data_IF_897605297308
#
_entry.id   IF_897605297308
#
_cell.length_a   1.000
_cell.length_b   1.000
_cell.length_c   1.000
_cell.angle_alpha   90.00
_cell.angle_beta   90.00
_cell.angle_gamma   90.00
#
_symmetry.space_group_name_H-M   'P 1'
#
loop_
_entity.id
_entity.type
_entity.pdbx_description
1 polymer ?
#
# COMPACT_ATOMS: atom_id res chain seq x y z
N UNK A 1 10.57 22.38 -32.72
CA UNK A 1 10.74 21.21 -32.89
C UNK A 1 9.59 20.95 -31.71
N UNK A 2 8.37 20.40 -32.32
CA UNK A 2 7.18 19.61 -30.73
C UNK A 2 8.14 18.88 -30.12
N UNK A 3 8.62 18.87 -28.34
CA UNK A 3 8.69 17.65 -28.35
C UNK A 3 7.76 16.62 -28.26
N UNK A 4 7.97 15.49 -28.81
CA UNK A 4 7.53 14.28 -28.27
C UNK A 4 7.41 13.59 -27.33
N UNK A 5 6.95 12.72 -27.10
CA UNK A 5 6.42 11.84 -25.36
C UNK A 5 7.87 11.61 -24.47
N UNK A 6 8.75 10.76 -25.83
CA UNK A 6 10.06 10.46 -25.66
C UNK A 6 11.00 11.56 -24.88
N UNK A 7 11.07 12.67 -25.77
CA UNK A 7 11.95 13.70 -25.35
C UNK A 7 11.27 14.53 -23.62
N UNK A 8 10.24 14.67 -23.66
CA UNK A 8 9.37 15.05 -22.47
C UNK A 8 10.28 13.86 -21.12
N UNK A 9 9.83 12.55 -21.62
CA UNK A 9 9.81 11.65 -20.92
C UNK A 9 11.12 11.52 -20.22
N UNK A 10 12.31 11.46 -20.93
CA UNK A 10 14.09 11.30 -20.89
C UNK A 10 14.45 12.55 -20.35
N UNK A 11 13.90 13.52 -20.80
CA UNK A 11 14.54 14.87 -20.01
C UNK A 11 13.69 15.13 -18.10
N UNK A 12 12.69 14.62 -18.20
CA UNK A 12 12.00 14.74 -16.61
C UNK A 12 12.78 13.73 -15.94
N UNK A 13 13.10 12.20 -16.72
CA UNK A 13 13.45 10.93 -15.86
C UNK A 13 14.58 11.59 -15.52
N UNK A 14 15.44 12.06 -16.67
CA UNK A 14 17.27 12.65 -16.28
C UNK A 14 16.96 13.49 -14.70
N UNK A 15 16.26 14.51 -14.65
CA UNK A 15 16.19 15.25 -13.72
C UNK A 15 15.96 14.89 -12.54
N UNK A 16 15.14 13.79 -12.30
CA UNK A 16 14.83 12.98 -11.22
C UNK A 16 15.99 11.75 -10.80
N UNK A 17 16.68 11.06 -11.57
CA UNK A 17 17.60 10.79 -11.49
C UNK A 17 19.04 11.09 -10.47
N UNK A 18 19.48 12.88 -11.12
CA UNK A 18 19.61 13.38 -10.64
C UNK A 18 19.74 13.24 -8.92
N UNK A 19 18.27 14.05 -8.77
CA UNK A 19 17.34 14.58 -7.51
C UNK A 19 17.62 13.20 -6.83
N UNK A 20 16.71 11.69 -7.26
CA UNK A 20 16.41 10.49 -6.79
C UNK A 20 17.39 9.34 -6.78
N UNK A 21 18.61 9.29 -6.59
CA UNK A 21 19.18 8.40 -7.87
C UNK A 21 19.15 7.32 -7.60
N UNK A 22 18.26 6.77 -6.27
CA UNK A 22 17.60 5.22 -5.56
C UNK A 22 16.48 5.10 -6.06
N UNK A 23 15.46 5.63 -6.85
CA UNK A 23 14.10 5.07 -6.89
C UNK A 23 13.55 5.92 -7.69
N UNK A 24 14.16 6.90 -8.91
CA UNK A 24 13.95 8.09 -9.87
C UNK A 24 12.55 8.04 -10.08
N UNK A 25 12.08 6.68 -10.57
CA UNK A 25 10.86 6.24 -11.32
C UNK A 25 9.75 6.45 -10.19
N UNK A 26 9.69 5.59 -9.19
CA UNK A 26 8.86 5.76 -8.03
C UNK A 26 8.31 7.05 -7.59
N UNK A 27 9.76 8.16 -7.30
CA UNK A 27 9.62 9.05 -7.15
C UNK A 27 8.82 9.74 -7.83
N UNK A 28 9.17 10.01 -9.08
CA UNK A 28 7.90 10.49 -10.43
C UNK A 28 6.44 10.33 -10.47
N UNK A 29 6.47 8.88 -10.22
CA UNK A 29 5.47 8.14 -10.10
C UNK A 29 4.51 8.16 -8.99
N UNK A 30 5.14 9.01 -7.66
CA UNK A 30 4.93 9.26 -6.39
C UNK A 30 4.14 10.90 -6.72
N UNK A 31 4.78 11.93 -6.95
CA UNK A 31 4.71 12.62 -7.26
C UNK A 31 2.96 13.45 -8.72
N UNK A 32 3.23 12.02 -9.45
CA UNK A 32 1.87 12.28 -10.63
C UNK A 32 0.83 12.19 -9.82
N UNK A 33 0.87 10.79 -8.92
CA UNK A 33 -0.32 10.38 -8.21
C UNK A 33 -0.53 11.59 -7.14
N UNK A 34 0.07 11.84 -6.29
CA UNK A 34 -0.26 12.86 -4.87
C UNK A 34 -0.90 14.12 -6.03
N UNK A 35 -0.66 14.43 -6.96
CA UNK A 35 -1.18 15.69 -8.15
C UNK A 35 -2.39 15.20 -8.56
N UNK A 36 -2.57 13.88 -9.13
CA UNK A 36 -3.61 13.26 -9.09
C UNK A 36 -5.11 13.68 -8.18
N UNK A 37 -4.16 13.51 -7.00
CA UNK A 37 -5.54 12.75 -5.69
C UNK A 37 -5.62 14.30 -4.87
N UNK A 38 -4.76 15.77 -5.24
CA UNK A 38 -4.45 16.96 -4.70
C UNK A 38 -5.61 17.75 -5.41
N UNK A 39 -5.65 17.19 -7.21
CA UNK A 39 -6.14 18.53 -7.26
C UNK A 39 -7.53 18.12 -8.49
N UNK A 40 -7.58 16.87 -8.44
CA UNK A 40 -8.69 15.94 -9.58
C UNK A 40 -8.27 15.79 -10.55
N UNK A 41 -6.96 16.06 -10.68
CA UNK A 41 -6.82 15.69 -12.48
C UNK A 41 -6.14 14.48 -12.60
N UNK A 42 -6.28 14.46 -14.43
CA UNK A 42 -5.76 13.16 -14.61
C UNK A 42 -4.15 13.03 -14.50
N UNK A 43 -3.76 11.51 -15.11
CA UNK A 43 -2.38 11.53 -14.41
C UNK A 43 -1.37 11.93 -15.88
N UNK A 44 -1.84 11.94 -16.90
CA UNK A 44 -1.87 13.25 -18.06
C UNK A 44 -0.93 14.18 -18.06
N UNK A 45 -2.37 14.92 -17.19
CA UNK A 45 -2.29 16.55 -17.00
C UNK A 45 -1.46 16.83 -15.74
N UNK A 46 -1.42 15.74 -14.54
CA UNK A 46 -0.38 15.85 -13.55
C UNK A 46 1.22 15.83 -14.11
N UNK A 47 1.14 14.47 -15.47
CA UNK A 47 2.67 14.20 -16.06
C UNK A 47 3.24 15.87 -16.78
N UNK A 48 1.98 16.17 -17.17
CA UNK A 48 2.29 17.74 -18.13
C UNK A 48 2.72 18.51 -17.08
N UNK A 49 2.07 19.15 -16.09
CA UNK A 49 2.18 19.96 -15.44
C UNK A 49 3.47 20.11 -14.28
N UNK A 50 4.22 18.52 -14.09
CA UNK A 50 5.42 18.01 -13.47
C UNK A 50 6.76 18.76 -14.62
N UNK A 51 6.13 18.18 -15.69
CA UNK A 51 7.11 18.86 -16.71
C UNK A 51 7.20 20.42 -16.71
N UNK A 52 6.37 21.25 -17.03
CA UNK A 52 6.49 22.65 -16.86
C UNK A 52 7.22 23.20 -16.02
N UNK A 53 7.19 21.91 -14.11
CA UNK A 53 7.45 22.74 -12.90
C UNK A 53 8.82 22.47 -13.30
N UNK A 54 9.36 21.68 -13.93
CA UNK A 54 10.83 21.62 -14.26
C UNK A 54 11.58 22.37 -15.41
N UNK A 55 10.67 23.35 -15.74
CA UNK A 55 11.12 24.04 -17.48
C UNK A 55 10.96 23.22 -18.43
N UNK A 56 10.12 22.05 -18.83
CA UNK A 56 10.26 21.12 -19.48
C UNK A 56 8.89 21.64 -20.47
N UNK A 57 8.97 21.78 -21.72
CA UNK A 57 8.02 22.19 -22.48
C UNK A 57 7.36 21.52 -23.37
N UNK A 58 6.01 21.15 -23.61
CA UNK A 58 5.23 20.19 -24.03
C UNK A 58 5.09 20.88 -25.42
N UNK A 59 5.23 20.24 -26.53
CA UNK A 59 4.65 20.52 -28.19
C UNK A 59 3.63 21.69 -27.97
N UNK A 60 2.45 20.42 -27.65
CA UNK A 60 0.85 20.23 -28.13
C UNK A 60 0.74 21.74 -27.25
N UNK A 61 1.44 21.83 -26.02
CA UNK A 61 0.62 22.83 -25.02
C UNK A 61 1.13 24.16 -25.34
N UNK A 62 2.61 24.59 -26.01
CA UNK A 62 3.25 25.43 -26.21
C UNK A 62 2.09 25.59 -27.90
N UNK A 63 1.42 25.22 -28.71
CA UNK A 63 0.68 25.21 -29.83
C UNK A 63 -0.87 26.56 -28.98
N UNK A 64 -1.06 25.73 -28.18
CA UNK A 64 -2.49 25.77 -27.87
C UNK A 64 -2.02 27.57 -27.10
N UNK A 65 -0.67 27.32 -26.23
CA UNK A 65 -1.11 28.87 -25.62
C UNK A 65 -0.39 29.80 -26.76
N UNK A 66 0.23 29.05 -27.39
CA UNK A 66 0.33 30.52 -29.13
C UNK A 66 -1.06 31.38 -29.57
N UNK A 67 -1.59 30.30 -29.57
CA UNK A 67 -3.00 30.11 -29.82
C UNK A 67 -4.03 31.16 -29.29
N UNK A 68 -3.42 31.65 -28.01
CA UNK A 68 -3.79 32.75 -27.42
C UNK A 68 -4.61 31.81 -26.06
N UNK A 69 -4.40 31.13 -25.55
CA UNK A 69 -4.81 30.13 -24.24
C UNK A 69 -4.11 30.45 -23.26
N UNK A 70 -4.54 30.80 -22.02
CA UNK A 70 -4.03 30.50 -20.80
C UNK A 70 -3.54 29.38 -20.75
N UNK A 71 -1.99 29.08 -19.70
CA UNK A 71 -1.18 27.65 -19.06
C UNK A 71 -2.30 26.29 -19.13
N UNK A 72 -2.99 26.95 -18.08
CA UNK A 72 -3.58 25.94 -17.48
C UNK A 72 -4.85 25.68 -18.28
N UNK A 73 -5.59 26.60 -19.10
CA UNK A 73 -6.63 25.61 -20.45
C UNK A 73 -6.13 25.18 -21.48
N UNK A 74 -4.14 25.58 -21.65
CA UNK A 74 -3.62 24.83 -23.02
C UNK A 74 -3.11 23.63 -22.36
N UNK A 75 -2.56 23.33 -20.88
CA UNK A 75 -2.60 22.40 -20.29
C UNK A 75 -3.93 20.76 -20.23
N UNK A 76 -4.76 21.50 -20.11
CA UNK A 76 -5.79 20.66 -19.61
C UNK A 76 -6.77 20.12 -21.26
N UNK A 77 -6.48 20.76 -22.23
CA UNK A 77 -6.77 20.71 -23.16
C UNK A 77 -5.76 19.23 -24.53
N UNK A 78 -4.29 20.00 -24.42
CA UNK A 78 -3.47 18.87 -24.32
C UNK A 78 -3.35 18.06 -23.58
N UNK A 79 -4.11 17.33 -22.42
CA UNK A 79 -3.99 16.55 -21.48
C UNK A 79 -4.92 15.41 -22.33
N UNK A 80 -6.19 16.46 -22.88
CA UNK A 80 -7.34 15.26 -23.36
C UNK A 80 -7.09 14.99 -24.70
N UNK A 81 -6.16 15.94 -24.92
CA UNK A 81 -5.53 15.09 -27.13
C UNK A 81 -4.18 14.02 -26.98
N UNK A 82 -3.64 14.20 -25.79
CA UNK A 82 -2.76 13.38 -25.27
C UNK A 82 -3.12 12.52 -24.12
N UNK A 83 -4.55 11.78 -24.55
CA UNK A 83 -4.86 10.89 -23.31
C UNK A 83 -4.20 9.79 -23.71
N UNK A 84 -3.68 9.27 -24.73
CA UNK A 84 -2.86 7.88 -25.44
C UNK A 84 -1.58 8.13 -24.27
N UNK A 85 -1.13 9.06 -23.93
CA UNK A 85 0.30 8.82 -23.54
C UNK A 85 0.32 8.46 -21.89
N UNK A 86 -0.86 8.12 -21.25
CA UNK A 86 -1.31 7.56 -19.96
C UNK A 86 -0.77 6.24 -20.05
N UNK A 87 -0.85 5.29 -21.36
CA UNK A 87 -0.28 4.07 -21.55
C UNK A 87 1.15 4.17 -21.37
N UNK A 88 2.07 5.25 -22.10
CA UNK A 88 3.23 5.58 -22.37
C UNK A 88 3.94 6.06 -21.07
N UNK A 89 3.50 6.64 -20.33
CA UNK A 89 4.02 7.03 -18.77
C UNK A 89 3.54 5.69 -18.20
N UNK A 90 2.70 4.78 -18.17
CA UNK A 90 2.62 3.30 -17.31
C UNK A 90 3.74 2.54 -17.79
N UNK A 91 4.13 2.91 -19.33
CA UNK A 91 5.40 1.99 -19.71
C UNK A 91 6.66 2.83 -19.37
N UNK A 92 6.58 3.72 -19.39
CA UNK A 92 8.17 4.10 -18.98
C UNK A 92 8.23 4.20 -17.50
N UNK A 93 7.50 4.22 -16.54
CA UNK A 93 7.25 4.52 -15.45
C UNK A 93 7.25 2.88 -14.69
N UNK A 94 7.02 2.14 -15.81
CA UNK A 94 7.13 0.60 -15.09
C UNK A 94 8.42 0.34 -15.20
N UNK A 95 9.01 0.53 -13.99
CA UNK A 95 10.04 -0.03 -13.24
C UNK A 95 9.34 -1.14 -12.32
N UNK A 96 8.67 -1.99 -12.08
CA UNK A 96 8.00 -3.32 -11.48
C UNK A 96 8.11 -2.43 -10.55
N UNK A 97 7.05 -2.71 -9.49
CA UNK A 97 7.29 -3.07 -8.04
C UNK A 97 8.73 -2.62 -7.59
N UNK A 98 9.10 -1.86 -6.48
CA UNK A 98 10.40 -1.90 -6.45
C UNK A 98 10.61 -3.47 -5.96
N UNK A 99 12.22 -3.98 -6.43
CA UNK A 99 12.12 -5.54 -6.39
C UNK A 99 12.19 -5.63 -4.92
N UNK A 100 11.04 -6.25 -4.52
CA UNK A 100 11.03 -6.69 -2.81
C UNK A 100 12.06 -7.31 -2.50
N UNK A 101 11.92 -5.42 -1.22
CA UNK A 101 13.39 -6.06 -0.84
C UNK A 101 13.65 -7.08 0.31
N UNK A 102 14.53 -7.82 0.71
CA UNK A 102 15.03 -8.96 1.47
C UNK A 102 13.87 -9.12 2.20
N UNK A 103 13.85 -8.29 3.29
CA UNK A 103 12.71 -7.81 4.22
C UNK A 103 11.37 -8.31 4.16
N UNK A 104 11.14 -7.34 2.42
CA UNK A 104 9.31 -7.84 1.94
C UNK A 104 9.10 -9.67 1.30
N UNK A 105 11.00 -10.05 1.15
CA UNK A 105 10.34 -11.58 0.75
C UNK A 105 9.76 -11.98 2.07
N UNK A 106 10.84 -11.89 2.90
CA UNK A 106 10.51 -12.64 3.99
C UNK A 106 9.42 -12.23 4.77
N UNK A 107 8.79 -11.32 4.76
CA UNK A 107 7.89 -10.91 5.45
C UNK A 107 6.05 -11.67 4.91
N UNK A 108 6.63 -11.85 3.66
CA UNK A 108 5.92 -12.72 2.82
C UNK A 108 5.97 -14.18 2.84
N UNK A 109 6.77 -14.94 2.77
CA UNK A 109 7.32 -16.08 3.47
C UNK A 109 6.53 -16.47 4.71
N UNK A 110 7.31 -15.59 5.89
CA UNK A 110 6.56 -15.74 6.64
C UNK A 110 5.04 -15.45 7.00
N UNK A 111 4.87 -14.62 6.28
CA UNK A 111 2.81 -14.44 6.61
C UNK A 111 1.96 -15.81 5.37
N UNK A 112 2.20 -16.60 4.73
CA UNK A 112 1.90 -17.63 3.88
C UNK A 112 2.37 -18.53 4.85
N UNK A 113 3.48 -19.17 5.44
CA UNK A 113 3.21 -19.83 6.68
C UNK A 113 2.21 -20.16 7.91
N UNK A 114 2.21 -18.51 8.24
CA UNK A 114 0.81 -18.51 8.92
C UNK A 114 -0.43 -18.78 8.15
N UNK A 115 -0.69 -18.25 7.13
CA UNK A 115 -1.82 -18.66 6.17
C UNK A 115 -2.59 -20.28 6.36
N UNK A 116 -1.10 -20.81 5.92
CA UNK A 116 -1.01 -22.19 6.03
C UNK A 116 -1.18 -23.00 6.64
N UNK A 117 -0.85 -22.54 8.17
CA UNK A 117 -1.49 -23.07 9.49
C UNK A 117 -2.30 -22.86 10.15
N UNK A 118 -2.55 -21.75 9.52
CA UNK A 118 -4.19 -21.29 9.75
C UNK A 118 -5.45 -21.78 9.02
N UNK A 119 -4.79 -22.57 7.98
CA UNK A 119 -5.79 -23.36 6.81
C UNK A 119 -6.83 -24.14 8.07
N UNK A 120 -8.25 -24.62 7.44
CA UNK A 120 -9.47 -25.47 8.27
C UNK A 120 -9.73 -24.51 9.26
N UNK A 121 -9.56 -23.36 9.33
CA UNK A 121 -10.62 -22.17 10.19
C UNK A 121 -10.89 -21.58 9.53
N UNK A 122 -12.57 -21.08 9.59
CA UNK A 122 -12.47 -20.26 8.31
C UNK A 122 -12.75 -18.89 9.69
N UNK A 123 -11.98 -17.68 9.80
CA UNK A 123 -11.94 -16.47 10.23
C UNK A 123 -12.90 -15.26 9.63
N UNK A 124 -13.65 -14.88 10.18
CA UNK A 124 -14.85 -13.59 9.71
C UNK A 124 -14.53 -12.33 10.57
N UNK A 125 -14.47 -11.04 10.25
CA UNK A 125 -14.95 -10.40 11.13
C UNK A 125 -16.73 -9.63 11.19
N UNK A 126 -17.33 -9.97 10.42
CA UNK A 126 -18.59 -10.53 10.25
C UNK A 126 -19.34 -11.54 11.62
N UNK A 127 -20.47 -11.46 12.27
CA UNK A 127 -20.87 -12.18 13.09
C UNK A 127 -21.73 -13.46 12.11
N UNK A 128 -21.35 -13.34 11.28
CA UNK A 128 -22.17 -14.44 10.70
C UNK A 128 -21.28 -15.11 9.32
N UNK A 129 -21.32 -15.98 8.36
CA UNK A 129 -20.86 -16.55 7.07
C UNK A 129 -21.56 -17.29 6.17
N UNK A 130 -21.71 -15.86 5.46
CA UNK A 130 -22.44 -16.15 4.03
C UNK A 130 -22.31 -17.81 3.40
N UNK A 131 -23.17 -18.79 2.96
CA UNK A 131 -23.15 -19.97 2.91
C UNK A 131 -23.04 -20.57 3.70
N UNK A 132 -23.00 -20.42 5.09
CA UNK A 132 -22.53 -21.65 6.04
C UNK A 132 -23.86 -21.24 7.60
N UNK A 133 -24.61 -22.18 8.08
CA UNK A 133 -24.37 -22.48 9.16
C UNK A 133 -24.23 -22.47 10.82
N UNK A 134 -24.51 -21.81 11.21
CA UNK A 134 -24.09 -21.82 12.74
C UNK A 134 -24.04 -23.02 13.27
N UNK A 135 -23.52 -24.37 13.75
CA UNK A 135 -24.15 -25.58 14.20
C UNK A 135 -24.03 -25.09 16.37
N UNK A 136 -23.31 -24.79 16.27
CA UNK A 136 -22.50 -24.72 18.20
C UNK A 136 -21.58 -23.44 18.34
N UNK A 137 -21.74 -23.11 19.20
CA UNK A 137 -20.99 -21.75 19.22
C UNK A 137 -20.14 -22.34 20.75
N UNK A 138 -19.02 -22.09 20.39
CA UNK A 138 -17.78 -22.97 21.51
C UNK A 138 -17.19 -21.79 22.43
N UNK A 139 -17.69 -20.38 22.40
CA UNK A 139 -17.18 -19.27 23.07
C UNK A 139 -16.13 -18.70 22.58
N UNK A 140 -15.50 -17.25 23.23
CA UNK A 140 -15.26 -16.80 23.11
C UNK A 140 -13.28 -17.15 23.06
N UNK A 141 -12.94 -16.71 21.84
CA UNK A 141 -11.35 -16.77 21.84
C UNK A 141 -10.79 -15.54 21.60
N UNK A 142 -9.04 -15.42 21.74
CA UNK A 142 -9.00 -14.29 22.07
C UNK A 142 -6.68 -14.52 21.57
N UNK A 143 -6.39 -14.25 20.90
CA UNK A 143 -4.57 -14.27 20.96
C UNK A 143 -4.22 -13.03 21.09
N UNK A 144 -3.06 -12.63 21.59
CA UNK A 144 -1.88 -11.62 22.01
C UNK A 144 -0.87 -11.87 21.73
N UNK A 145 -0.36 -11.02 21.28
CA UNK A 145 1.24 -10.73 21.08
C UNK A 145 1.84 -9.66 21.89
N UNK A 146 3.08 -9.31 22.23
CA UNK A 146 3.59 -7.79 22.97
C UNK A 146 4.61 -8.07 21.59
N UNK A 147 5.18 -6.77 21.33
CA UNK A 147 6.33 -6.25 20.43
C UNK A 147 7.08 -5.03 21.27
N UNK A 148 8.24 -5.83 21.43
CA UNK A 148 9.37 -4.49 21.81
C UNK A 148 9.67 -3.67 20.71
N UNK A 149 9.60 -2.33 20.73
CA UNK A 149 9.83 -1.45 19.69
C UNK A 149 11.43 -1.05 19.33
N UNK A 150 11.89 -1.32 20.56
CA UNK A 150 13.64 -1.36 20.24
C UNK A 150 14.04 -0.19 20.25
N UNK A 151 16.12 -0.25 20.44
CA UNK A 151 16.68 0.97 20.12
C UNK A 151 16.54 1.02 18.22
N UNK A 152 16.78 -0.21 17.77
CA UNK A 152 16.98 -0.15 16.04
C UNK A 152 16.07 -0.05 15.47
N UNK A 153 14.74 -0.45 16.11
CA UNK A 153 13.67 -0.63 15.20
C UNK A 153 12.86 0.65 15.53
N UNK A 154 13.15 1.85 16.64
CA UNK A 154 12.89 3.43 16.85
C UNK A 154 13.94 4.13 15.36
N UNK A 155 15.17 3.94 15.46
CA UNK A 155 15.97 4.45 14.81
C UNK A 155 15.68 4.35 12.98
N UNK A 156 15.56 3.12 12.74
CA UNK A 156 14.98 3.24 11.28
C UNK A 156 13.87 3.72 11.07
N UNK A 157 12.72 3.80 11.78
CA UNK A 157 11.72 4.25 11.63
C UNK A 157 11.68 5.87 11.57
N UNK A 158 12.84 6.30 12.47
CA UNK A 158 12.79 7.76 12.61
C UNK A 158 13.92 8.34 11.47
N UNK A 159 14.64 7.32 10.85
CA UNK A 159 15.02 7.51 9.50
C UNK A 159 14.35 7.75 8.45
N UNK A 160 13.11 6.72 8.41
CA UNK A 160 12.30 6.76 7.18
C UNK A 160 11.45 7.81 7.24
N UNK A 161 10.51 8.32 8.57
CA UNK A 161 10.18 9.27 8.49
C UNK A 161 10.86 10.88 8.30
N UNK A 162 11.92 10.96 8.54
CA UNK A 162 12.63 11.81 7.81
C UNK A 162 12.84 12.43 6.17
N UNK A 163 13.13 10.80 5.41
CA UNK A 163 12.56 10.90 3.94
C UNK A 163 11.56 10.67 3.24
N UNK A 164 10.32 10.27 4.44
CA UNK A 164 9.20 10.45 4.37
C UNK A 164 8.43 9.43 3.64
N UNK A 165 7.32 9.05 4.07
CA UNK A 165 6.61 7.87 3.34
C UNK A 165 6.22 6.99 3.78
N UNK A 166 6.00 5.57 3.61
CA UNK A 166 5.28 4.85 4.76
C UNK A 166 6.41 4.07 5.97
N UNK A 167 6.60 3.63 7.24
CA UNK A 167 7.30 3.31 7.88
C UNK A 167 6.98 1.85 7.52
N UNK A 168 7.76 1.18 6.70
CA UNK A 168 7.94 0.63 6.02
C UNK A 168 8.56 -0.75 7.06
N UNK A 169 9.73 -0.53 7.50
CA UNK A 169 9.87 -1.33 8.97
C UNK A 169 9.25 -1.72 9.88
N UNK A 170 8.07 -0.55 10.24
CA UNK A 170 6.92 -0.38 11.28
C UNK A 170 6.03 -1.28 10.55
N UNK A 171 5.79 -0.81 9.31
CA UNK A 171 4.41 -2.01 8.78
C UNK A 171 4.78 -3.51 8.86
N UNK A 172 6.14 -3.89 8.86
CA UNK A 172 6.40 -5.34 8.64
C UNK A 172 6.19 -5.82 9.98
N UNK A 173 6.72 -5.11 11.07
CA UNK A 173 6.68 -5.43 12.43
C UNK A 173 5.03 -5.76 12.92
N UNK A 174 4.02 -4.76 12.28
CA UNK A 174 3.07 -5.19 12.61
C UNK A 174 2.52 -6.37 11.94
N UNK A 175 2.66 -6.46 11.23
CA UNK A 175 1.90 -7.54 9.54
C UNK A 175 2.25 -8.84 10.84
N UNK A 176 3.68 -8.84 11.00
CA UNK A 176 4.20 -9.95 11.48
C UNK A 176 3.38 -10.44 13.13
N UNK A 177 3.46 -9.17 13.90
CA UNK A 177 2.45 -9.08 15.20
C UNK A 177 1.06 -9.73 14.75
N UNK A 178 0.26 -9.21 14.35
CA UNK A 178 -1.00 -9.86 13.72
C UNK A 178 -0.80 -11.22 13.08
N UNK A 179 -0.50 -11.73 12.64
CA UNK A 179 -0.20 -12.93 11.96
C UNK A 179 0.24 -14.17 13.27
N UNK A 180 0.81 -13.45 14.34
CA UNK A 180 1.04 -14.51 15.14
C UNK A 180 0.29 -14.01 16.43
N UNK A 181 -0.96 -12.95 16.52
CA UNK A 181 -2.00 -12.81 17.58
C UNK A 181 -3.27 -13.76 16.85
N UNK A 182 -3.01 -13.62 14.99
CA UNK A 182 -4.04 -14.92 14.89
C UNK A 182 -3.70 -16.20 15.04
N UNK A 183 -2.33 -16.81 14.77
CA UNK A 183 -2.35 -17.89 15.18
C UNK A 183 -2.86 -18.53 16.55
N UNK A 184 -2.47 -17.92 17.40
CA UNK A 184 -2.57 -18.15 18.53
C UNK A 184 -4.11 -18.26 19.09
N UNK A 185 -5.36 -17.20 18.67
CA UNK A 185 -6.27 -17.33 18.68
C UNK A 185 -6.93 -18.57 17.61
N UNK A 186 -6.27 -18.86 16.57
CA UNK A 186 -6.59 -20.21 15.76
C UNK A 186 -6.23 -21.49 16.72
N UNK A 187 -5.37 -21.91 17.16
CA UNK A 187 -4.86 -22.72 17.74
C UNK A 187 -5.86 -22.64 19.14
N UNK A 188 -6.17 -22.02 19.86
CA UNK A 188 -7.32 -21.90 20.56
C UNK A 188 -8.53 -22.70 20.20
N UNK A 189 -9.17 -21.61 19.05
CA UNK A 189 -10.16 -22.36 18.54
C UNK A 189 -10.09 -23.77 17.78
N UNK A 190 -9.30 -24.33 17.86
CA UNK A 190 -8.48 -25.50 17.18
C UNK A 190 -8.41 -26.38 18.83
N UNK A 191 -8.75 -25.89 20.04
CA UNK A 191 -8.49 -26.72 21.13
C UNK A 191 -10.08 -26.91 21.37
N UNK A 192 -10.98 -25.98 21.05
CA UNK A 192 -12.55 -26.31 21.62
C UNK A 192 -12.86 -26.69 20.55
N UNK A 193 -12.33 -27.42 19.63
CA UNK A 193 -13.37 -27.80 18.25
C UNK A 193 -13.45 -26.95 16.99
N UNK A 194 -13.16 -25.56 17.05
CA UNK A 194 -13.90 -25.21 16.25
C UNK A 194 -13.07 -25.04 14.59
N UNK A 195 -14.40 -25.22 13.65
CA UNK A 195 -13.66 -24.98 12.21
C UNK A 195 -13.98 -23.15 11.97
N UNK A 196 -14.47 -22.88 12.67
CA UNK A 196 -14.61 -21.17 11.91
C UNK A 196 -14.44 -20.17 13.54
N UNK A 197 -14.16 -18.88 13.45
CA UNK A 197 -14.26 -17.89 14.25
C UNK A 197 -14.49 -16.80 13.63
N UNK A 198 -15.91 -16.52 14.79
CA UNK A 198 -16.56 -15.18 13.57
C UNK A 198 -16.66 -13.95 14.61
N UNK A 199 -17.28 -13.00 13.74
CA UNK A 199 -16.59 -11.69 14.86
C UNK A 199 -15.65 -11.29 15.52
N UNK A 200 -14.37 -11.25 14.49
CA UNK A 200 -13.40 -11.26 14.64
C UNK A 200 -12.86 -9.57 14.88
N UNK A 201 -12.25 -9.32 16.07
CA UNK A 201 -11.52 -7.72 15.96
C UNK A 201 -10.09 -7.82 16.50
N UNK A 202 -9.65 -6.54 16.42
CA UNK A 202 -8.18 -6.42 16.51
C UNK A 202 -8.10 -5.24 17.36
N UNK A 203 -7.13 -5.05 18.19
CA UNK A 203 -7.32 -4.05 19.22
C UNK A 203 -5.53 -4.31 19.38
N UNK A 204 -4.98 -2.68 19.43
CA UNK A 204 -3.40 -2.93 19.47
C UNK A 204 -3.93 -1.54 20.91
N UNK A 205 -2.63 -1.77 21.73
CA UNK A 205 -2.54 -0.59 22.62
C UNK A 205 -1.40 -0.44 22.46
N UNK A 206 -0.69 0.37 22.76
CA UNK A 206 0.48 1.05 23.01
C UNK A 206 1.29 1.38 24.45
N UNK A 207 2.56 0.51 24.79
CA UNK A 207 2.48 0.31 26.32
C UNK A 207 3.84 1.27 26.80
N UNK A 208 3.56 1.59 28.10
CA UNK A 208 4.99 1.77 28.78
C UNK A 208 5.21 3.27 27.47
N UNK A 209 4.78 4.05 27.55
CA UNK A 209 5.25 5.23 26.30
C UNK A 209 5.84 4.98 25.10
N UNK A 210 5.54 4.02 24.34
CA UNK A 210 5.82 3.21 23.10
C UNK A 210 7.16 2.53 23.30
N UNK A 211 7.43 1.95 24.24
CA UNK A 211 8.47 1.15 24.23
C UNK A 211 7.83 -0.25 23.68
N UNK A 212 6.76 -1.00 23.85
CA UNK A 212 6.57 -1.94 23.78
C UNK A 212 5.10 -1.89 22.99
N UNK A 213 4.34 -2.44 21.99
CA UNK A 213 2.96 -2.77 21.83
C UNK A 213 2.47 -3.94 21.80
N UNK A 214 1.15 -4.14 22.02
CA UNK A 214 0.24 -5.27 22.62
C UNK A 214 -0.57 -5.34 20.71
N UNK A 215 -0.67 -6.32 20.91
CA UNK A 215 -1.07 -6.68 19.29
C UNK A 215 -2.53 -7.97 19.97
N UNK A 216 -3.63 -7.45 20.05
CA UNK A 216 -5.06 -8.74 20.57
C UNK A 216 -5.82 -8.87 19.51
N UNK A 217 -5.89 -10.00 19.14
CA UNK A 217 -7.48 -10.15 18.10
C UNK A 217 -8.54 -10.71 19.13
N UNK A 218 -9.50 -10.76 18.98
CA UNK A 218 -10.79 -11.65 19.81
C UNK A 218 -12.16 -11.90 18.86
N UNK A 219 -12.66 -12.63 18.88
CA UNK A 219 -13.70 -13.45 18.08
C UNK A 219 -14.48 -14.94 19.33
N UNK A 220 -15.32 -15.15 18.71
CA UNK A 220 -16.32 -16.00 18.85
C UNK A 220 -16.19 -17.26 18.32
N UNK A 221 -15.69 -18.33 18.67
CA UNK A 221 -15.00 -19.89 18.57
C UNK A 221 -16.74 -20.75 17.82
N UNK A 222 -16.40 -20.96 16.63
CA UNK A 222 -18.21 -22.00 16.38
C UNK A 222 -17.84 -23.03 15.77
N UNK A 223 -19.07 -24.05 15.28
CA UNK A 223 -18.96 -24.89 14.25
C UNK A 223 -19.73 -24.58 13.12
N UNK A 224 -19.16 -24.52 11.72
CA UNK A 224 -20.12 -24.21 11.14
C UNK A 224 -20.21 -25.54 10.08
N UNK A 225 -21.37 -25.52 9.11
CA UNK A 225 -21.87 -26.23 7.96
C UNK A 225 -22.07 -25.55 6.67
N UNK A 226 -21.73 -26.34 5.77
CA UNK A 226 -21.55 -25.19 4.43
C UNK A 226 -23.86 -25.43 4.32
N UNK A 227 -24.28 -24.42 4.26
CA UNK A 227 -25.65 -24.29 3.35
C UNK A 227 -25.93 -25.21 2.64
N UNK A 228 -27.11 -26.06 2.35
CA UNK A 228 -27.14 -26.98 1.52
C UNK A 228 -28.60 -26.04 0.38
#
# INVERSE_FOLDING_TARGET
MSSGFDDVFNSLFDIYSRKYPHNPSGTLNFHISKLCAEKGVSRVEAFIRIAYQNGIKVGEVEKLVSSGKSLDEAILMASSNLSWWDKLIDEGLRVAAPPKSPEDLELEEFLKSCEAKMRGVLLATTPTIPGYRIVEVLGPVYGLTIRSRGVGGRLAASLEALMGGELTALTHEFEKARAEALLRLVDKARRLGANAVIGLDFETSDLFAGIAIAFSVYGTAVKVEREK
#
